data_IF_101145691912
#
_entry.id   IF_101145691912
#
_cell.length_a   1.000
_cell.length_b   1.000
_cell.length_c   1.000
_cell.angle_alpha   90.00
_cell.angle_beta   90.00
_cell.angle_gamma   90.00
#
_symmetry.space_group_name_H-M   'P 1'
#
loop_
_entity.id
_entity.type
_entity.pdbx_description
1 polymer ?
#
# COMPACT_ATOMS: atom_id res chain seq x y z
N UNK A 1 -11.18 8.81 -4.70
CA UNK A 1 -12.37 9.63 -5.32
C UNK A 1 -12.51 10.89 -4.18
N UNK A 2 -12.70 12.08 -4.81
CA UNK A 2 -13.29 13.03 -3.64
C UNK A 2 -14.38 13.82 -4.42
N UNK A 3 -15.36 14.35 -3.12
CA UNK A 3 -16.39 14.79 -3.43
C UNK A 3 -15.95 16.04 -2.73
N UNK A 4 -16.64 17.32 -3.54
CA UNK A 4 -16.63 18.39 -3.26
C UNK A 4 -15.01 18.99 -2.46
N UNK A 5 -14.27 18.31 -2.95
CA UNK A 5 -12.65 18.88 -2.94
C UNK A 5 -11.57 18.92 -3.75
N UNK A 6 -10.59 20.03 -3.85
CA UNK A 6 -9.79 19.69 -4.93
C UNK A 6 -8.99 18.70 -5.08
N UNK A 7 -9.20 18.52 -6.39
CA UNK A 7 -8.11 17.20 -7.02
C UNK A 7 -6.42 17.01 -6.21
N UNK A 8 -5.87 18.38 -6.05
CA UNK A 8 -5.03 18.44 -5.33
C UNK A 8 -4.49 17.83 -4.30
N UNK A 9 -5.85 17.37 -3.52
CA UNK A 9 -5.41 16.64 -2.42
C UNK A 9 -5.28 15.05 -2.39
N UNK A 10 -5.07 14.30 -3.74
CA UNK A 10 -4.52 13.37 -4.28
C UNK A 10 -3.20 13.21 -3.84
N UNK A 11 -2.60 13.72 -2.69
CA UNK A 11 -1.20 13.77 -2.27
C UNK A 11 -0.89 12.77 -0.80
N UNK A 12 0.07 12.26 -1.09
CA UNK A 12 0.55 11.63 0.43
C UNK A 12 0.41 11.96 1.60
N UNK A 13 1.28 13.29 1.84
CA UNK A 13 1.19 14.42 3.11
C UNK A 13 -0.66 14.55 3.35
N UNK A 14 -0.95 14.98 2.49
CA UNK A 14 -2.50 15.30 2.59
C UNK A 14 -3.65 13.99 3.00
N UNK A 15 -3.52 12.79 2.64
CA UNK A 15 -3.68 11.79 2.95
C UNK A 15 -3.35 11.27 4.27
N UNK A 16 -2.10 11.74 4.71
CA UNK A 16 -1.28 10.97 6.16
C UNK A 16 -0.63 10.13 6.00
N UNK A 17 -0.09 9.98 4.96
CA UNK A 17 1.08 8.89 4.53
C UNK A 17 2.42 9.59 5.11
N UNK A 18 2.63 10.59 5.37
CA UNK A 18 3.65 11.48 6.00
C UNK A 18 4.60 11.37 4.86
N UNK A 19 4.92 10.43 4.05
CA UNK A 19 5.71 10.66 2.93
C UNK A 19 5.01 10.32 1.70
N UNK A 20 5.27 10.53 0.42
CA UNK A 20 5.16 9.84 -0.38
C UNK A 20 6.32 9.59 -2.27
N UNK A 21 6.22 8.49 -2.43
CA UNK A 21 7.40 8.42 -3.46
C UNK A 21 6.80 8.68 -4.98
N UNK A 22 5.01 8.39 -5.02
CA UNK A 22 4.83 9.04 -6.30
C UNK A 22 3.30 8.55 -6.17
N UNK A 23 2.49 8.99 -7.59
CA UNK A 23 0.92 8.39 -7.58
C UNK A 23 1.05 7.02 -8.30
N UNK A 24 0.24 6.29 -7.69
CA UNK A 24 0.03 4.98 -8.83
C UNK A 24 -1.35 5.25 -9.50
N UNK A 25 -1.30 4.88 -10.96
CA UNK A 25 -2.55 4.70 -11.32
C UNK A 25 -3.17 2.81 -11.74
N UNK A 26 -2.09 2.00 -11.18
CA UNK A 26 -2.28 0.75 -11.84
C UNK A 26 -3.27 -0.16 -10.62
N UNK A 27 -4.30 -0.66 -11.14
CA UNK A 27 -4.82 -1.62 -10.05
C UNK A 27 -3.92 -2.73 -9.10
N UNK A 28 -3.09 -3.47 -9.65
CA UNK A 28 -2.23 -3.96 -8.60
C UNK A 28 -1.92 -3.69 -7.84
N UNK A 29 -1.05 -4.67 -6.88
CA UNK A 29 -0.85 -3.81 -5.68
C UNK A 29 -0.61 -2.21 -4.97
N UNK A 30 -0.67 -1.20 -5.69
CA UNK A 30 -0.45 -0.11 -4.84
C UNK A 30 -1.49 0.59 -5.71
N UNK A 31 -2.45 1.72 -5.92
CA UNK A 31 -3.30 2.66 -6.19
C UNK A 31 -3.82 4.04 -5.17
N UNK A 32 -3.15 5.01 -5.90
CA UNK A 32 -3.40 6.55 -5.44
C UNK A 32 -1.87 6.97 -4.87
N UNK A 33 -1.61 7.74 -4.16
CA UNK A 33 -0.47 7.62 -3.59
C UNK A 33 0.34 6.81 -2.91
N UNK A 34 1.52 6.79 -2.85
CA UNK A 34 2.04 5.63 -1.77
C UNK A 34 3.21 5.92 -1.13
N UNK A 35 3.25 5.12 0.23
CA UNK A 35 3.79 5.70 1.31
C UNK A 35 4.46 4.29 1.54
N UNK A 36 5.21 4.42 2.71
CA UNK A 36 6.41 3.36 3.13
C UNK A 36 5.54 1.90 3.05
N UNK A 37 4.27 1.64 3.21
CA UNK A 37 3.34 0.54 3.01
C UNK A 37 3.75 -0.33 1.55
N UNK A 38 3.47 0.60 0.83
CA UNK A 38 3.20 0.04 -0.59
C UNK A 38 4.54 -0.28 -0.73
N UNK A 39 5.87 0.01 -0.59
CA UNK A 39 6.82 -0.55 -0.85
C UNK A 39 7.60 -1.93 -0.12
N UNK A 40 6.57 -2.28 0.50
CA UNK A 40 6.73 -3.66 1.00
C UNK A 40 5.63 -5.15 0.44
N UNK A 41 5.94 -6.35 0.58
CA UNK A 41 5.03 -6.91 0.40
C UNK A 41 5.09 -8.08 1.59
N UNK A 42 3.82 -9.17 1.54
CA UNK A 42 3.73 -9.90 2.34
C UNK A 42 4.24 -11.17 2.27
N UNK A 43 4.71 -12.40 2.70
CA UNK A 43 5.21 -13.53 2.65
C UNK A 43 4.47 -14.62 4.06
N UNK A 44 4.13 -15.53 3.49
CA UNK A 44 3.53 -16.64 4.91
C UNK A 44 5.03 -16.72 5.88
N UNK A 45 4.28 -17.05 7.07
CA UNK A 45 6.14 -17.82 7.70
C UNK A 45 5.10 -18.86 8.18
N UNK A 46 5.70 -19.81 8.71
CA UNK A 46 5.42 -21.35 9.00
C UNK A 46 6.23 -21.51 9.70
N UNK A 47 6.02 -21.94 11.35
CA UNK A 47 6.59 -22.22 12.69
C UNK A 47 6.40 -23.50 12.55
N UNK A 48 7.54 -24.90 12.38
CA UNK A 48 7.20 -26.35 12.47
C UNK A 48 8.16 -26.97 13.09
N UNK A 49 7.78 -28.04 13.82
CA UNK A 49 8.04 -29.15 14.79
C UNK A 49 7.99 -30.43 14.48
N UNK A 50 7.92 -30.97 13.28
CA UNK A 50 7.76 -32.20 12.30
C UNK A 50 6.92 -32.22 11.99
N UNK A 51 5.91 -31.32 11.36
CA UNK A 51 4.81 -31.71 10.40
C UNK A 51 5.38 -32.18 9.34
N UNK A 52 4.56 -33.10 8.86
CA UNK A 52 4.64 -33.78 7.29
C UNK A 52 3.36 -33.66 6.81
N UNK A 53 3.32 -33.74 5.40
CA UNK A 53 2.17 -33.29 4.80
C UNK A 53 1.79 -35.06 4.11
N UNK A 54 0.46 -35.51 4.33
CA UNK A 54 0.11 -37.01 3.40
C UNK A 54 -0.20 -36.57 1.92
#
# INVERSE_FOLDING_TARGET
VLVNASTRFSDGFELGLGAEIGISTTKLHAFGPMGLEELTTSKFIIYGDGQVRK
#
